data_IF_592609064745
#
_entry.id   IF_592609064745
#
_cell.length_a   1.000
_cell.length_b   1.000
_cell.length_c   1.000
_cell.angle_alpha   90.00
_cell.angle_beta   90.00
_cell.angle_gamma   90.00
#
_symmetry.space_group_name_H-M   'P 1'
#
loop_
_entity.id
_entity.type
_entity.pdbx_description
1 polymer ?
#
# COMPACT_ATOMS: atom_id res chain seq x y z
N UNK A 1 18.18 1.20 -10.66
CA UNK A 1 18.14 2.34 -9.51
C UNK A 1 18.99 1.89 -8.13
N UNK A 2 18.51 0.50 -8.32
CA UNK A 2 19.13 -0.42 -6.57
C UNK A 2 18.08 0.40 -5.46
N UNK A 3 17.02 1.41 -5.94
CA UNK A 3 15.85 1.91 -4.97
C UNK A 3 14.78 0.69 -4.31
N UNK A 4 14.52 0.68 -2.82
CA UNK A 4 13.67 -0.66 -2.26
C UNK A 4 11.99 0.33 -2.15
N UNK A 5 10.90 -0.31 -2.34
CA UNK A 5 9.61 0.14 -1.84
C UNK A 5 9.48 -0.81 -1.34
N UNK A 6 7.69 -0.20 -0.70
CA UNK A 6 6.77 -1.38 0.22
C UNK A 6 5.60 -1.77 -0.71
N UNK A 7 5.64 -3.08 -0.90
CA UNK A 7 4.00 -3.04 -1.94
C UNK A 7 3.38 -3.70 -0.85
N UNK A 8 1.79 -3.03 -0.74
CA UNK A 8 1.21 -3.16 0.23
C UNK A 8 0.38 -4.28 -0.85
N UNK A 9 0.02 -5.31 -0.98
CA UNK A 9 -0.21 -6.05 -1.67
C UNK A 9 -1.75 -7.06 -1.53
N UNK A 10 -2.62 -7.39 -2.43
CA UNK A 10 -3.53 -8.06 -2.85
C UNK A 10 -3.37 -9.44 -3.36
N UNK A 11 -4.83 -9.90 -3.04
CA UNK A 11 -4.71 -11.44 -3.75
C UNK A 11 -5.81 -11.79 -4.78
N UNK A 12 -5.94 -9.86 -5.49
CA UNK A 12 -6.69 -9.77 -6.84
C UNK A 12 -6.46 -10.77 -8.41
N UNK A 13 -5.62 -12.09 -8.13
CA UNK A 13 -5.35 -12.39 -9.03
C UNK A 13 -4.09 -13.49 -8.91
N UNK A 14 -4.31 -14.94 -8.45
CA UNK A 14 -3.62 -15.80 -7.69
C UNK A 14 -2.76 -16.60 -8.46
N UNK A 15 -2.75 -16.37 -9.47
CA UNK A 15 -1.29 -16.48 -11.02
C UNK A 15 -0.03 -15.61 -10.71
N UNK A 16 -0.53 -14.29 -10.48
CA UNK A 16 1.09 -13.80 -10.42
C UNK A 16 1.27 -13.76 -8.60
N UNK A 17 0.81 -14.74 -7.84
CA UNK A 17 1.67 -14.77 -6.63
C UNK A 17 2.70 -14.85 -6.39
N UNK A 18 3.48 -15.57 -7.15
CA UNK A 18 4.93 -15.61 -7.49
C UNK A 18 5.47 -14.83 -7.34
N UNK A 19 5.14 -12.99 -8.08
CA UNK A 19 5.54 -12.13 -7.89
C UNK A 19 6.12 -11.54 -6.22
N UNK A 20 5.31 -11.74 -5.55
CA UNK A 20 5.38 -11.70 -4.04
C UNK A 20 6.91 -11.87 -3.98
N UNK A 21 7.23 -13.51 -3.87
CA UNK A 21 8.33 -13.83 -3.54
C UNK A 21 9.68 -13.17 -4.50
N UNK A 22 9.57 -12.47 -5.83
CA UNK A 22 10.25 -11.70 -6.74
C UNK A 22 10.29 -10.86 -6.20
N UNK A 23 9.68 -9.73 -5.88
CA UNK A 23 9.89 -8.73 -4.99
C UNK A 23 10.38 -8.81 -3.90
N UNK A 24 10.19 -9.64 -2.78
CA UNK A 24 11.19 -9.76 -1.55
C UNK A 24 12.46 -10.10 -1.73
N UNK A 25 12.79 -11.14 -3.10
CA UNK A 25 14.22 -11.65 -3.03
C UNK A 25 14.77 -10.49 -4.15
N UNK A 26 14.12 -9.50 -4.55
CA UNK A 26 14.67 -8.36 -4.67
C UNK A 26 14.80 -7.11 -3.95
N UNK A 27 14.76 -7.23 -2.72
CA UNK A 27 15.14 -6.24 -1.20
C UNK A 27 13.83 -5.89 -1.40
N UNK A 28 12.80 -5.94 -1.40
CA UNK A 28 11.70 -5.01 -1.34
C UNK A 28 10.83 -5.50 -0.61
N UNK A 29 9.93 -4.58 0.54
CA UNK A 29 9.21 -4.86 1.61
C UNK A 29 8.06 -5.82 0.87
N UNK A 30 7.33 -6.70 1.59
CA UNK A 30 6.20 -7.01 1.07
C UNK A 30 5.30 -7.06 2.52
N UNK A 31 4.09 -6.62 2.38
CA UNK A 31 3.14 -5.61 2.93
C UNK A 31 1.76 -6.25 3.02
N UNK A 32 0.67 -6.34 4.18
CA UNK A 32 -0.33 -6.49 3.88
C UNK A 32 -1.33 -5.02 3.19
N UNK A 33 -1.96 -5.33 2.37
CA UNK A 33 -3.30 -4.46 2.16
C UNK A 33 -4.67 -5.17 2.35
N UNK A 34 -4.68 -5.96 1.79
CA UNK A 34 -5.98 -7.26 2.32
C UNK A 34 -5.69 -8.16 1.25
N UNK A 35 -6.79 -9.01 1.56
CA UNK A 35 -7.04 -10.35 0.82
C UNK A 35 -8.12 -9.94 -0.14
N UNK A 36 -8.82 -9.68 0.33
CA UNK A 36 -10.09 -8.95 -1.19
C UNK A 36 -10.20 -8.06 -1.59
N UNK A 37 -9.67 -6.95 -1.01
CA UNK A 37 -10.36 -5.42 -0.97
C UNK A 37 -11.65 -5.36 -1.31
N UNK A 38 -12.70 -5.73 -0.45
CA UNK A 38 -13.97 -5.63 -1.02
C UNK A 38 -14.24 -4.64 0.45
N UNK A 39 -14.13 -3.45 0.84
CA UNK A 39 -14.78 -2.77 1.82
C UNK A 39 -16.15 -3.25 2.59
N UNK A 40 -17.79 -4.10 1.70
CA UNK A 40 -18.67 -4.28 2.03
C UNK A 40 -17.84 -5.69 3.27
N UNK A 41 -17.15 -6.46 3.06
CA UNK A 41 -16.52 -7.17 3.58
C UNK A 41 -15.62 -6.93 4.89
N UNK A 42 -14.46 -6.90 4.86
CA UNK A 42 -13.51 -6.41 5.75
C UNK A 42 -14.06 -5.26 6.05
N UNK A 43 -14.91 -4.09 6.34
CA UNK A 43 -15.33 -3.16 7.35
C UNK A 43 -16.65 -3.57 7.84
N UNK A 44 -17.08 -4.74 7.61
CA UNK A 44 -18.32 -5.57 8.01
C UNK A 44 -18.49 -5.69 9.94
N UNK A 45 -17.09 -5.45 10.03
CA UNK A 45 -16.94 -6.74 11.35
C UNK A 45 -14.91 -6.08 11.71
N UNK A 46 -14.89 -6.06 13.12
CA UNK A 46 -13.19 -6.16 13.26
C UNK A 46 -13.09 -8.33 13.14
N UNK A 47 -13.90 -9.07 13.24
CA UNK A 47 -13.31 -10.48 12.61
C UNK A 47 -13.26 -10.24 10.98
N UNK A 48 -14.53 -9.65 10.57
CA UNK A 48 -14.29 -10.57 9.19
C UNK A 48 -12.81 -9.46 8.46
N UNK A 49 -12.15 -8.48 9.09
CA UNK A 49 -11.08 -7.71 8.85
C UNK A 49 -9.80 -8.62 9.32
N UNK A 50 -9.77 -9.10 10.40
CA UNK A 50 -8.84 -9.51 11.09
C UNK A 50 -8.64 -11.60 10.39
N UNK A 51 -9.99 -11.73 9.35
CA UNK A 51 -10.27 -12.98 8.84
C UNK A 51 -8.91 -12.65 7.41
N UNK A 52 -9.42 -11.96 6.63
CA UNK A 52 -9.39 -11.64 5.38
C UNK A 52 -8.01 -10.96 5.48
N UNK A 53 -7.46 -9.91 6.67
CA UNK A 53 -5.49 -9.84 7.17
C UNK A 53 -4.69 -11.07 6.83
N UNK A 54 -5.18 -12.21 7.99
CA UNK A 54 -4.60 -13.51 8.13
C UNK A 54 -4.38 -14.32 6.94
N UNK A 55 -5.92 -14.18 6.03
CA UNK A 55 -4.86 -14.93 4.82
C UNK A 55 -4.42 -14.39 3.97
N UNK A 56 -4.54 -12.92 4.02
CA UNK A 56 -3.41 -12.15 3.04
C UNK A 56 -1.93 -12.56 3.64
N UNK A 57 -1.57 -12.85 5.23
CA UNK A 57 -0.50 -12.49 5.71
C UNK A 57 -0.27 -14.31 5.26
N UNK A 58 -1.04 -14.92 5.49
CA UNK A 58 -0.40 -16.01 4.88
C UNK A 58 -0.22 -16.65 3.80
N UNK A 59 -0.85 -16.09 2.58
CA UNK A 59 -0.18 -15.70 1.41
C UNK A 59 1.16 -15.43 1.30
N UNK A 60 1.49 -13.95 1.71
CA UNK A 60 2.85 -13.70 1.52
C UNK A 60 3.83 -14.36 2.60
N UNK A 61 3.40 -15.02 3.59
CA UNK A 61 4.22 -15.98 4.21
C UNK A 61 4.64 -17.19 3.67
N UNK A 62 3.85 -17.72 2.66
CA UNK A 62 4.29 -18.97 1.78
C UNK A 62 5.23 -18.83 0.75
N UNK A 63 4.59 -17.62 0.23
CA UNK A 63 5.88 -17.28 -1.15
C UNK A 63 6.75 -16.56 -0.67
N UNK A 64 7.23 -15.83 0.62
CA UNK A 64 8.12 -15.64 1.00
C UNK A 64 9.29 -15.62 2.18
N UNK A 65 8.44 -16.79 2.75
CA UNK A 65 9.32 -17.31 4.12
C UNK A 65 9.00 -16.70 5.17
N UNK A 66 8.43 -15.38 5.33
CA UNK A 66 8.48 -14.43 6.42
C UNK A 66 6.63 -13.78 6.17
N UNK A 67 6.47 -13.77 7.54
CA UNK A 67 4.95 -13.60 7.92
C UNK A 67 5.30 -12.07 8.37
N UNK A 68 4.49 -10.99 7.04
CA UNK A 68 4.71 -9.32 7.63
C UNK A 68 4.04 -8.77 8.49
N UNK A 69 4.78 -7.71 8.87
CA UNK A 69 3.78 -7.10 9.84
C UNK A 69 3.76 -5.85 9.79
N UNK A 70 3.48 -5.20 8.72
CA UNK A 70 3.50 -4.04 8.08
C UNK A 70 2.53 -4.19 7.09
N UNK A 71 1.03 -2.93 7.75
CA UNK A 71 0.06 -3.13 6.77
C UNK A 71 -0.31 -1.38 6.38
N UNK A 72 -1.43 -1.72 5.38
CA UNK A 72 -1.92 -0.45 5.12
C UNK A 72 -3.76 -1.08 4.86
N UNK A 73 -4.49 -0.12 5.23
CA UNK A 73 -5.74 -0.40 5.11
C UNK A 73 -6.65 0.37 3.99
N UNK A 74 -7.40 -0.37 3.52
CA UNK A 74 -8.04 0.19 1.80
C UNK A 74 -8.86 1.60 2.23
N UNK A 75 -8.22 2.05 1.57
CA UNK A 75 -8.68 3.64 1.36
C UNK A 75 -7.98 4.67 2.85
N UNK A 76 -7.01 3.97 3.49
CA UNK A 76 -6.69 4.90 4.42
C UNK A 76 -7.03 4.22 5.94
N UNK A 77 -6.51 4.83 7.24
CA UNK A 77 -6.39 4.11 8.85
C UNK A 77 -7.91 5.50 8.69
N UNK A 78 -7.92 6.70 8.01
CA UNK A 78 -9.17 7.50 7.95
C UNK A 78 -9.69 7.62 7.31
N UNK A 79 -10.32 6.92 6.52
CA UNK A 79 -11.64 6.42 5.25
C UNK A 79 -12.35 6.49 6.54
N UNK A 80 -13.80 7.58 5.31
CA UNK A 80 -14.97 7.20 5.62
C UNK A 80 -15.87 6.40 5.26
N UNK A 81 -15.91 5.70 4.14
CA UNK A 81 -16.28 4.58 3.82
C UNK A 81 -16.58 3.80 4.62
N UNK A 82 -15.86 3.18 5.52
CA UNK A 82 -15.95 2.43 6.52
C UNK A 82 -17.28 2.59 7.34
N UNK A 83 -17.56 3.74 7.03
CA UNK A 83 -18.51 3.85 8.31
C UNK A 83 -19.91 3.40 7.52
N UNK A 84 -20.19 3.00 6.28
CA UNK A 84 -21.44 2.63 6.01
C UNK A 84 -21.67 1.05 6.08
N UNK A 85 -20.64 0.91 6.79
CA UNK A 85 -20.38 -0.55 7.28
C UNK A 85 -20.45 -1.13 8.59
N UNK A 86 -19.67 -0.59 9.42
CA UNK A 86 -19.86 -0.41 10.78
C UNK A 86 -19.20 0.42 11.33
N UNK A 87 -19.98 1.47 12.37
CA UNK A 87 -20.08 2.29 12.61
C UNK A 87 -19.02 2.81 13.81
N UNK A 88 -17.59 3.51 13.46
CA UNK A 88 -17.03 3.93 13.94
C UNK A 88 -15.42 2.28 13.93
N UNK A 89 -15.52 1.51 12.63
CA UNK A 89 -15.14 0.40 12.63
C UNK A 89 -13.29 0.86 12.59
N UNK A 90 -13.28 2.19 12.10
CA UNK A 90 -11.47 2.59 12.02
C UNK A 90 -10.95 2.92 13.11
N UNK A 91 -12.02 3.11 14.43
CA UNK A 91 -11.10 3.52 15.48
C UNK A 91 -10.87 2.32 16.47
N UNK A 92 -11.51 1.17 16.00
CA UNK A 92 -11.32 0.31 16.89
C UNK A 92 -10.36 -0.90 15.91
N UNK A 93 -10.11 -0.78 14.51
CA UNK A 93 -9.35 -1.83 13.79
C UNK A 93 -8.27 -0.83 14.19
N UNK A 94 -7.74 0.14 13.86
CA UNK A 94 -6.32 0.72 14.04
C UNK A 94 -5.54 0.55 15.73
N UNK A 95 -6.35 0.26 16.47
CA UNK A 95 -6.12 -0.05 17.66
C UNK A 95 -5.52 -1.69 18.06
N UNK A 96 -6.75 -2.89 17.24
CA UNK A 96 -6.72 -3.85 17.29
C UNK A 96 -5.64 -3.91 16.75
N UNK A 97 -5.09 -3.60 15.49
CA UNK A 97 -4.02 -4.03 14.87
C UNK A 97 -3.13 -3.62 15.65
N UNK A 98 -2.48 -2.71 16.16
CA UNK A 98 -1.50 -2.39 16.90
C UNK A 98 -1.39 -3.07 18.57
N UNK A 99 -2.31 -3.22 18.61
CA UNK A 99 -2.06 -4.40 20.10
C UNK A 99 -1.73 -5.87 19.83
N UNK A 100 -2.10 -6.30 18.02
CA UNK A 100 -1.37 -7.89 17.88
C UNK A 100 0.04 -7.42 17.55
N UNK A 101 1.10 -6.01 17.05
CA UNK A 101 2.11 -6.25 16.72
C UNK A 101 2.40 -6.16 15.62
N UNK A 102 1.36 -5.85 14.65
CA UNK A 102 1.24 -4.96 13.31
C UNK A 102 1.39 -3.39 13.25
N UNK A 103 2.22 -2.83 12.19
CA UNK A 103 2.35 -0.93 12.32
C UNK A 103 1.54 -1.02 10.51
N UNK A 104 0.21 0.11 10.96
CA UNK A 104 -0.03 0.52 9.59
C UNK A 104 0.78 1.95 9.02
N UNK A 105 0.47 1.74 7.72
CA UNK A 105 1.21 3.79 7.21
C UNK A 105 0.10 3.65 6.44
N UNK A 106 -0.45 5.07 6.36
CA UNK A 106 -0.89 5.80 5.51
C UNK A 106 0.03 6.49 4.83
N UNK A 107 0.01 7.47 3.67
CA UNK A 107 0.58 8.29 2.97
C UNK A 107 0.82 10.06 3.24
N UNK A 108 1.25 10.53 3.16
CA UNK A 108 1.02 12.27 2.92
C UNK A 108 1.67 13.11 1.77
N UNK A 109 1.75 11.67 0.83
CA UNK A 109 2.14 12.62 -0.77
C UNK A 109 1.13 11.55 -1.71
N UNK A 110 0.01 11.88 -2.50
CA UNK A 110 -0.84 11.45 -3.41
C UNK A 110 0.26 11.24 -4.75
N UNK A 111 0.18 10.33 -5.55
CA UNK A 111 0.09 10.17 -7.39
C UNK A 111 -1.29 10.80 -7.90
N UNK A 112 -1.96 10.73 -7.11
CA UNK A 112 -3.39 11.20 -7.84
C UNK A 112 -3.92 9.93 -8.89
N UNK A 113 -3.03 8.89 -8.66
CA UNK A 113 -3.66 7.55 -9.75
C UNK A 113 -4.51 6.91 -9.22
N UNK A 114 -5.07 7.20 -8.54
CA UNK A 114 -6.33 6.18 -7.46
C UNK A 114 -7.71 6.96 -8.15
N UNK A 115 -7.88 7.92 -8.82
CA UNK A 115 -8.84 8.45 -9.75
C UNK A 115 -9.05 9.91 -10.25
N UNK A 116 -7.96 10.42 -9.13
CA UNK A 116 -7.67 12.33 -10.37
C UNK A 116 -7.12 12.26 -11.26
N UNK A 117 -5.93 11.63 -11.59
CA UNK A 117 -5.44 10.95 -13.22
C UNK A 117 -5.25 9.74 -14.01
N UNK A 118 -5.12 9.72 -15.29
CA UNK A 118 -4.91 8.95 -16.05
C UNK A 118 -3.50 9.20 -16.86
N UNK A 119 -2.61 10.47 -16.36
CA UNK A 119 -1.65 10.79 -16.98
C UNK A 119 -0.84 10.67 -16.24
N UNK A 120 0.66 10.00 -16.90
CA UNK A 120 1.92 9.49 -16.53
C UNK A 120 2.76 11.20 -16.11
N UNK A 121 2.61 11.90 -16.73
CA UNK A 121 3.23 13.85 -16.74
C UNK A 121 2.57 14.31 -15.21
N UNK A 122 1.30 13.60 -15.14
CA UNK A 122 0.56 14.24 -13.68
C UNK A 122 0.70 13.41 -13.04
N UNK A 123 1.02 12.01 -12.95
CA UNK A 123 1.13 11.23 -11.88
C UNK A 123 2.85 11.74 -11.19
N UNK A 124 4.04 12.30 -11.77
CA UNK A 124 5.10 12.31 -11.95
C UNK A 124 5.18 13.65 -11.28
N UNK A 125 4.25 15.16 -11.76
CA UNK A 125 4.05 16.30 -11.11
C UNK A 125 3.95 16.31 -9.80
N UNK A 126 2.58 15.49 -9.36
CA UNK A 126 1.87 15.16 -8.12
C UNK A 126 2.57 14.91 -7.26
N UNK A 127 3.44 13.82 -7.75
CA UNK A 127 4.49 13.06 -6.97
C UNK A 127 5.67 14.39 -6.06
N UNK A 128 6.34 14.82 -7.63
CA UNK A 128 7.82 15.45 -7.21
C UNK A 128 6.88 16.78 -6.46
N UNK A 129 5.84 17.50 -6.97
CA UNK A 129 5.06 18.75 -5.76
C UNK A 129 5.29 18.03 -4.58
N UNK A 130 4.81 16.85 -4.11
CA UNK A 130 4.72 16.43 -3.03
C UNK A 130 5.62 16.12 -2.07
N UNK A 131 6.67 15.58 -2.87
CA UNK A 131 7.90 15.21 -2.22
C UNK A 131 8.56 16.79 -1.68
N UNK A 132 8.42 17.43 -2.33
CA UNK A 132 9.46 19.10 -2.14
C UNK A 132 8.16 20.02 -1.00
N UNK A 133 7.72 19.51 -0.54
CA UNK A 133 6.85 19.61 0.49
C UNK A 133 6.95 19.48 1.88
N UNK A 134 7.74 17.99 1.83
CA UNK A 134 7.71 17.42 2.97
C UNK A 134 9.48 17.12 3.46
N UNK A 135 9.67 16.62 4.34
CA UNK A 135 11.02 16.49 4.89
C UNK A 135 11.29 14.74 4.94
N UNK A 136 9.91 14.16 4.93
CA UNK A 136 10.00 13.03 4.78
C UNK A 136 8.66 12.24 4.29
N UNK A 137 8.51 11.63 2.94
CA UNK A 137 7.58 11.33 2.44
C UNK A 137 7.37 10.03 2.16
N UNK A 138 5.77 9.74 2.00
CA UNK A 138 5.10 8.48 2.43
C UNK A 138 4.26 8.61 0.86
N UNK A 139 4.86 8.30 -0.05
CA UNK A 139 4.33 8.27 -1.34
C UNK A 139 2.53 7.10 -1.51
N UNK A 140 1.82 7.46 -2.17
CA UNK A 140 1.10 6.63 -2.67
C UNK A 140 0.71 6.44 -4.24
N UNK A 141 1.50 5.31 -5.08
CA UNK A 141 1.19 4.78 -5.99
C UNK A 141 0.34 3.39 -6.26
N UNK A 142 -0.02 3.35 -7.14
CA UNK A 142 -0.54 2.17 -7.82
C UNK A 142 0.28 1.24 -8.85
N UNK A 143 0.31 0.16 -9.16
CA UNK A 143 1.39 -0.76 -9.75
C UNK A 143 0.54 -1.48 -10.71
N UNK A 144 -0.77 -1.47 -10.35
CA UNK A 144 -1.38 -1.94 -11.37
C UNK A 144 -2.10 -1.22 -12.44
N UNK A 145 -1.65 0.13 -12.61
CA UNK A 145 -1.73 1.26 -13.38
C UNK A 145 -0.67 1.77 -14.35
N UNK A 146 -0.47 1.35 -15.68
CA UNK A 146 0.21 1.54 -16.64
C UNK A 146 0.72 3.15 -16.50
N UNK A 147 0.31 3.58 -16.55
CA UNK A 147 0.46 4.97 -16.52
C UNK A 147 1.15 5.80 -15.41
N UNK A 148 0.86 5.11 -13.96
CA UNK A 148 1.76 5.20 -13.00
C UNK A 148 2.36 4.85 -12.90
N UNK A 149 3.01 3.32 -13.66
CA UNK A 149 4.31 2.67 -13.36
C UNK A 149 5.29 3.33 -13.87
N UNK A 150 4.39 3.80 -15.33
CA UNK A 150 5.83 4.70 -16.18
C UNK A 150 5.83 5.92 -15.77
N UNK A 151 5.67 6.43 -14.67
CA UNK A 151 6.22 7.34 -14.02
C UNK A 151 7.54 7.76 -13.01
N UNK A 152 7.01 5.65 -12.39
CA UNK A 152 8.41 5.65 -11.36
C UNK A 152 10.05 5.61 -11.77
N UNK A 153 10.16 5.49 -12.63
CA UNK A 153 11.86 5.27 -12.59
C UNK A 153 11.85 7.06 -12.87
N UNK A 154 11.52 7.89 -13.31
CA UNK A 154 11.72 9.56 -13.86
C UNK A 154 11.43 9.99 -12.38
N UNK A 155 10.87 9.65 -11.59
CA UNK A 155 10.56 9.96 -10.20
C UNK A 155 12.03 9.44 -8.95
N UNK A 156 12.50 8.67 -9.71
CA UNK A 156 13.53 7.73 -9.18
C UNK A 156 15.03 8.78 -9.13
N UNK A 157 14.93 8.90 -10.41
CA UNK A 157 15.74 9.57 -11.26
C UNK A 157 16.16 10.59 -10.89
N UNK A 158 14.57 11.63 -10.59
CA UNK A 158 14.70 12.76 -9.81
C UNK A 158 14.79 12.88 -8.68
N UNK A 159 14.67 12.28 -7.86
CA UNK A 159 14.57 12.40 -6.14
C UNK A 159 16.00 12.22 -6.23
N UNK A 160 16.76 11.04 -6.67
CA UNK A 160 18.33 10.66 -6.45
C UNK A 160 19.22 12.04 -7.45
N UNK A 161 18.57 12.82 -8.36
CA UNK A 161 19.64 13.85 -8.40
C UNK A 161 19.04 15.09 -8.04
N UNK A 162 18.06 15.35 -7.09
CA UNK A 162 17.70 15.95 -6.30
C UNK A 162 18.08 16.20 -4.37
N UNK A 163 19.35 14.98 -4.09
CA UNK A 163 19.63 14.29 -2.99
C UNK A 163 18.50 13.79 -1.85
N UNK A 164 17.40 13.16 -2.69
CA UNK A 164 16.46 12.80 -1.99
C UNK A 164 17.05 11.01 -1.49
N UNK A 165 17.22 10.46 -0.70
CA UNK A 165 16.96 8.77 -0.46
C UNK A 165 15.82 8.21 0.22
N UNK A 166 15.83 6.62 -0.57
CA UNK A 166 14.83 5.95 -0.76
C UNK A 166 15.12 4.58 0.04
#
# INVERSE_FOLDING_TARGET
ENVKATFFVTDGNSDYRYLLAKEAAAGHTVAIHSETHDYKYIYSSCDAYFEDLNRMSDIITEQTGKRPKLLRFPGGSSNTISKQYCFRIMSVLTKAVSDQGYKYFDWNVSSGDAGGTTSTSEVYNNVISGIQSHDISVVLQHDIKLFSVNAVEDIIVWGLANGYTF
#
